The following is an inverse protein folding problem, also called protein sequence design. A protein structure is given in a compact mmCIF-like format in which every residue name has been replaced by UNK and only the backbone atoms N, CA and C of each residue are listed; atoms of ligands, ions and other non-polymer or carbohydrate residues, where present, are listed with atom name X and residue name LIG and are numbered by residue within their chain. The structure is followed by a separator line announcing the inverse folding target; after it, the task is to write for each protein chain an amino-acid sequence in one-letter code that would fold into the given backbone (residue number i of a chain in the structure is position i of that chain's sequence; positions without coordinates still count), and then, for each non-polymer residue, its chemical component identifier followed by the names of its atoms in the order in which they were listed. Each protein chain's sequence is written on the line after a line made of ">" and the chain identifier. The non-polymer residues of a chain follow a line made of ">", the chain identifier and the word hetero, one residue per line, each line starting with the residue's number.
data_IF_483698194720
#
_entry.id   IF_483698194720
#
_cell.length_a   1.000
_cell.length_b   1.000
_cell.length_c   1.000
_cell.angle_alpha   90.00
_cell.angle_beta   90.00
_cell.angle_gamma   90.00
#
_symmetry.space_group_name_H-M   'P 1'
#
loop_
_entity.id
_entity.type
_entity.pdbx_description
1 polymer ?
#
# COMPACT_ATOMS: atom_id res chain seq x y z
N UNK A 1 -15.17 -16.72 -2.41
CA UNK A 1 -14.44 -16.04 -3.09
C UNK A 1 -14.37 -14.54 -3.27
N UNK A 2 -15.13 -14.39 -4.12
CA UNK A 2 -15.56 -12.81 -4.41
C UNK A 2 -15.17 -11.55 -3.19
N UNK A 3 -16.71 -12.27 -2.12
CA UNK A 3 -16.78 -11.36 -0.65
C UNK A 3 -14.93 -11.08 -0.49
N UNK A 4 -14.60 -12.17 0.38
CA UNK A 4 -13.49 -12.04 1.04
C UNK A 4 -12.11 -11.60 -0.02
N UNK A 5 -12.29 -11.30 -1.57
CA UNK A 5 -11.36 -10.69 -2.18
C UNK A 5 -11.82 -9.23 -2.03
N UNK A 6 -12.61 -8.50 -1.98
CA UNK A 6 -13.04 -7.58 -1.77
C UNK A 6 -13.27 -6.94 -0.42
N UNK A 7 -13.15 -7.96 0.73
CA UNK A 7 -12.79 -7.35 1.70
C UNK A 7 -11.16 -7.39 2.26
N UNK A 8 -10.41 -8.08 1.50
CA UNK A 8 -8.98 -7.68 1.68
C UNK A 8 -8.81 -6.52 0.69
N UNK A 9 -9.52 -6.22 -0.40
CA UNK A 9 -8.41 -5.01 -0.77
C UNK A 9 -9.19 -3.42 -0.30
N UNK A 10 -9.95 -3.81 0.26
CA UNK A 10 -10.71 -2.45 1.37
C UNK A 10 -10.04 -2.19 2.58
N UNK A 11 -9.62 -3.77 3.05
CA UNK A 11 -8.37 -3.41 4.32
C UNK A 11 -6.67 -3.47 3.47
N UNK A 12 -7.12 -3.41 2.52
CA UNK A 12 -5.27 -3.13 2.03
C UNK A 12 -5.16 -1.57 1.70
N UNK A 13 -6.69 -1.12 1.43
CA UNK A 13 -6.50 0.45 1.14
C UNK A 13 -6.59 1.41 2.26
N UNK A 14 -7.34 0.59 3.67
CA UNK A 14 -7.30 0.96 4.59
C UNK A 14 -6.14 0.80 5.16
N UNK A 15 -5.33 0.00 4.84
CA UNK A 15 -3.51 -0.55 5.57
C UNK A 15 -2.64 1.01 4.56
N UNK A 16 -2.85 0.80 3.97
CA UNK A 16 -1.85 1.96 2.73
C UNK A 16 -2.61 3.58 3.32
N UNK A 17 -3.42 3.78 3.48
CA UNK A 17 -4.41 5.00 4.28
C UNK A 17 -3.10 5.15 5.86
N UNK A 18 -3.16 4.04 6.75
CA UNK A 18 -2.53 3.67 7.88
C UNK A 18 -1.41 4.17 7.48
N UNK A 19 -0.47 3.49 6.67
CA UNK A 19 1.06 3.66 6.76
C UNK A 19 1.52 4.95 6.05
N UNK A 20 0.43 6.26 5.11
CA UNK A 20 0.64 6.89 5.23
C UNK A 20 0.53 8.11 6.61
N UNK A 21 -0.58 8.32 7.14
CA UNK A 21 -0.63 8.50 8.41
C UNK A 21 0.60 8.24 9.21
N UNK A 22 0.89 7.08 9.72
CA UNK A 22 2.21 6.76 10.33
C UNK A 22 3.30 7.46 10.18
N UNK A 23 3.73 7.66 8.52
CA UNK A 23 4.50 8.34 8.59
C UNK A 23 4.39 10.16 8.61
N UNK A 24 2.99 10.29 8.54
CA UNK A 24 3.12 11.58 8.49
C UNK A 24 3.36 12.29 9.61
N UNK A 25 2.74 11.32 10.60
CA UNK A 25 2.75 11.78 12.75
C UNK A 25 4.05 11.48 12.57
N UNK A 26 4.74 10.64 12.17
CA UNK A 26 6.19 10.75 12.77
C UNK A 26 6.71 12.32 12.29
N UNK A 27 6.76 12.21 11.10
CA UNK A 27 7.21 13.85 10.56
C UNK A 27 6.84 15.46 11.05
N UNK A 28 5.87 15.08 12.10
CA UNK A 28 4.96 16.07 12.93
C UNK A 28 5.36 16.18 14.23
N UNK A 29 6.76 14.82 14.29
CA UNK A 29 6.98 14.57 15.90
C UNK A 29 8.00 16.24 16.01
N UNK A 30 8.99 16.34 14.40
CA UNK A 30 9.26 17.43 14.64
C UNK A 30 8.79 18.42 14.55
N UNK A 31 9.53 19.45 15.73
CA UNK A 31 9.03 21.02 15.70
C UNK A 31 8.89 21.79 14.38
N UNK A 32 8.39 23.21 14.40
CA UNK A 32 8.30 24.21 13.94
C UNK A 32 7.84 23.64 12.17
N UNK A 33 8.77 24.81 11.46
CA UNK A 33 9.13 24.35 9.81
C UNK A 33 9.25 23.18 9.55
N UNK A 34 10.38 22.27 10.63
CA UNK A 34 10.78 21.42 9.79
C UNK A 34 9.73 20.11 10.46
N UNK A 35 8.67 20.07 10.73
CA UNK A 35 7.91 19.04 11.41
C UNK A 35 6.62 19.42 10.07
N UNK A 36 6.65 20.45 9.75
CA UNK A 36 5.70 20.91 8.63
C UNK A 36 6.05 20.06 7.02
N UNK A 37 7.33 20.38 6.89
CA UNK A 37 8.29 19.75 5.52
C UNK A 37 8.12 18.25 5.71
N UNK A 38 8.28 17.59 6.73
CA UNK A 38 9.00 16.24 6.83
C UNK A 38 7.17 15.62 6.88
N UNK A 39 5.76 16.04 7.75
CA UNK A 39 4.78 15.68 7.83
C UNK A 39 4.21 15.51 6.49
N UNK A 40 4.44 16.44 6.04
CA UNK A 40 3.54 16.61 4.20
C UNK A 40 4.75 16.01 3.13
N UNK A 41 6.03 16.31 3.37
CA UNK A 41 6.83 16.01 2.81
C UNK A 41 7.26 13.89 2.62
N UNK A 42 7.15 13.01 3.84
CA UNK A 42 7.94 12.07 3.29
C UNK A 42 6.16 11.28 2.92
N UNK A 43 5.11 11.44 3.45
CA UNK A 43 4.26 10.64 2.74
C UNK A 43 3.76 11.47 2.02
N UNK A 44 4.45 12.23 1.08
CA UNK A 44 4.14 12.96 -0.36
C UNK A 44 4.96 12.20 -1.34
N UNK A 45 6.22 11.64 -0.77
CA UNK A 45 7.18 10.85 -1.34
C UNK A 45 6.85 9.39 -1.73
N UNK A 46 6.13 9.00 -0.41
CA UNK A 46 5.62 7.46 -0.40
C UNK A 46 4.46 7.58 -1.88
N UNK A 47 3.59 8.05 -1.60
CA UNK A 47 2.40 8.35 -2.75
C UNK A 47 3.54 8.55 -4.36
N UNK A 48 4.19 9.37 -4.13
CA UNK A 48 5.06 9.46 -5.63
C UNK A 48 5.36 7.63 -6.05
N UNK A 49 6.25 7.15 -5.09
CA UNK A 49 6.50 6.16 -5.67
C UNK A 49 5.64 5.11 -5.68
N UNK A 50 4.62 4.93 -4.97
CA UNK A 50 3.64 3.93 -4.85
C UNK A 50 2.90 3.83 -6.63
N UNK A 51 3.00 5.10 -6.38
CA UNK A 51 2.06 5.97 -8.03
C UNK A 51 2.81 5.76 -9.40
N UNK A 52 3.81 5.63 -9.12
CA UNK A 52 4.87 5.24 -10.37
C UNK A 52 5.49 3.45 -10.62
N UNK A 53 4.97 3.29 -9.13
CA UNK A 53 5.95 1.70 -9.34
C UNK A 53 4.73 0.51 -9.34
N UNK A 54 3.72 1.00 -8.04
CA UNK A 54 2.73 -0.25 -7.21
C UNK A 54 0.96 -0.10 -8.03
N UNK A 55 0.68 1.32 -8.16
CA UNK A 55 -0.41 1.53 -8.58
C UNK A 55 -0.42 0.45 -9.60
N UNK A 56 -2.39 0.35 -9.86
CA UNK A 56 -2.88 -0.29 -11.19
C UNK A 56 -2.22 0.31 -12.56
N UNK A 57 -2.53 1.58 -12.62
CA UNK A 57 -2.24 2.11 -13.50
C UNK A 57 -1.01 3.34 -13.69
N UNK A 58 0.14 2.36 -12.80
CA UNK A 58 1.56 2.82 -12.69
C UNK A 58 2.33 3.10 -14.02
N UNK A 59 3.04 3.74 -14.03
CA UNK A 59 3.62 4.24 -15.77
C UNK A 59 4.72 3.24 -15.93
N UNK A 60 5.63 3.07 -14.18
CA UNK A 60 6.32 2.17 -14.76
C UNK A 60 6.43 1.34 -13.39
N UNK A 61 4.98 0.30 -13.70
CA UNK A 61 4.23 -0.74 -12.97
C UNK A 61 5.47 -2.02 -12.51
N UNK A 62 6.31 -2.08 -11.64
CA UNK A 62 6.86 -3.10 -11.20
C UNK A 62 6.13 -4.36 -11.49
N UNK A 63 6.69 -5.46 -11.98
CA UNK A 63 6.13 -6.90 -12.04
C UNK A 63 6.57 -7.38 -10.30
N UNK A 64 5.82 -8.34 -9.53
CA UNK A 64 6.22 -9.60 -9.10
C UNK A 64 7.40 -10.05 -9.12
N UNK A 65 8.31 -10.36 -8.48
CA UNK A 65 8.80 -10.52 -6.87
C UNK A 65 8.72 -8.73 -6.33
N UNK A 66 9.26 -7.99 -7.49
CA UNK A 66 10.27 -6.74 -7.30
C UNK A 66 9.23 -5.52 -6.50
N UNK A 67 7.56 -5.93 -6.87
CA UNK A 67 6.23 -5.03 -6.29
C UNK A 67 6.57 -4.95 -4.98
N UNK A 68 6.53 -6.24 -4.69
CA UNK A 68 6.10 -7.15 -3.48
C UNK A 68 7.31 -6.44 -2.15
N UNK A 69 8.42 -6.37 -2.67
CA UNK A 69 9.74 -6.19 -1.83
C UNK A 69 9.80 -4.75 -1.61
N UNK A 70 8.97 -3.71 -2.26
CA UNK A 70 8.66 -2.53 -2.46
C UNK A 70 7.31 -2.35 -1.95
N UNK A 71 6.40 -2.71 -1.71
CA UNK A 71 5.38 -2.62 -0.46
C UNK A 71 5.79 -3.07 0.79
N UNK A 72 6.55 -4.31 0.74
CA UNK A 72 7.32 -4.79 2.20
C UNK A 72 8.20 -3.50 2.98
N UNK A 73 9.24 -2.89 2.34
CA UNK A 73 9.83 -2.06 2.62
C UNK A 73 9.15 -0.30 3.27
N UNK A 74 7.70 -0.02 1.96
CA UNK A 74 7.06 0.78 2.70
C UNK A 74 6.19 0.81 3.86
N UNK A 75 5.84 -0.58 4.11
CA UNK A 75 4.82 -0.79 5.65
C UNK A 75 6.00 -1.12 6.33
N UNK A 76 7.18 -1.40 6.53
CA UNK A 76 8.07 -1.47 7.16
C UNK A 76 8.83 -0.34 7.94
N UNK A 77 9.19 0.88 6.90
CA UNK A 77 9.32 1.98 7.00
C UNK A 77 7.97 2.80 8.05
N UNK A 78 6.74 2.75 7.76
CA UNK A 78 5.68 2.53 8.44
C UNK A 78 5.65 1.95 10.14
N UNK A 79 6.17 0.62 10.16
CA UNK A 79 6.18 -0.14 11.36
C UNK A 79 7.31 1.06 12.33
N UNK A 80 8.82 1.33 11.67
CA UNK A 80 9.56 2.09 11.98
C UNK A 80 9.18 3.19 12.40
N UNK A 81 8.86 3.86 11.76
CA UNK A 81 8.17 5.93 12.04
C UNK A 81 7.37 5.04 13.39
N UNK A 82 6.12 4.57 12.89
CA UNK A 82 5.62 3.95 14.59
C UNK A 82 6.41 3.93 15.86
N UNK A 83 7.42 3.38 15.81
CA UNK A 83 8.12 2.51 16.24
C UNK A 83 8.78 3.67 17.32
N UNK A 84 9.59 4.63 16.15
CA UNK A 84 10.54 5.92 16.83
C UNK A 84 9.87 6.74 17.80
N UNK A 85 8.25 7.06 17.57
CA UNK A 85 7.39 7.26 18.85
C UNK A 85 6.72 6.77 19.48
N UNK A 86 7.31 6.02 19.75
CA UNK A 86 6.78 4.66 21.08
C UNK A 86 5.57 4.02 20.71
N UNK A 87 5.12 4.08 18.95
CA UNK A 87 4.03 3.63 19.49
C UNK A 87 4.22 1.88 18.54
N UNK A 88 5.37 1.88 18.57
CA UNK A 88 5.90 0.06 18.27
C UNK A 88 4.59 -1.10 18.56
N UNK A 89 3.54 -1.39 19.37
CA UNK A 89 2.80 -2.20 18.97
C UNK A 89 1.69 -2.05 17.96
N UNK A 90 1.48 -0.87 17.56
CA UNK A 90 0.22 -0.18 16.76
C UNK A 90 1.70 0.30 14.97
N UNK A 91 2.64 -0.16 15.24
CA UNK A 91 3.91 -0.41 14.05
C UNK A 91 4.23 -1.84 13.41
N UNK A 92 3.96 -3.02 14.48
CA UNK A 92 3.71 -4.65 14.44
C UNK A 92 2.63 -4.95 13.73
N UNK A 93 1.44 -4.17 14.62
CA UNK A 93 -0.23 -4.36 13.81
C UNK A 93 -0.18 -4.15 12.58
N UNK A 94 0.54 -3.00 12.37
CA UNK A 94 0.19 -2.46 10.27
C UNK A 94 0.98 -3.12 9.54
N UNK A 95 1.94 -3.46 10.38
CA UNK A 95 3.01 -4.54 9.29
C UNK A 95 2.26 -5.91 9.01
N UNK A 96 2.45 -6.74 10.39
CA UNK A 96 1.61 -7.91 10.22
C UNK A 96 -0.14 -7.93 9.08
N UNK A 97 -0.84 -6.92 9.78
CA UNK A 97 -1.62 -6.94 8.90
C UNK A 97 -1.60 -6.64 7.42
N UNK A 98 -0.88 -6.18 6.67
CA UNK A 98 -0.15 -6.15 5.79
C UNK A 98 0.02 -7.85 5.19
N UNK A 99 1.25 -7.82 5.96
CA UNK A 99 1.46 -9.45 5.21
C UNK A 99 0.30 -10.32 5.04
N UNK A 100 -0.60 -10.42 6.64
CA UNK A 100 -1.83 -11.29 6.16
C UNK A 100 -2.56 -10.82 5.15
N UNK A 101 -3.08 -9.83 5.02
CA UNK A 101 -3.55 -9.15 3.57
C UNK A 101 -3.00 -9.52 2.23
N UNK A 102 -1.81 -9.25 2.35
CA UNK A 102 -1.06 -9.92 0.96
C UNK A 102 -1.20 -11.52 1.11
N UNK A 103 -1.06 -12.13 1.83
CA UNK A 103 -1.35 -13.88 2.17
C UNK A 103 -2.42 -14.53 1.56
N UNK A 104 -3.56 -13.37 2.22
CA UNK A 104 -4.38 -13.70 1.03
C UNK A 104 -4.87 -13.48 -0.06
N UNK A 105 -4.69 -12.25 -0.61
CA UNK A 105 -4.59 -11.87 -1.78
C UNK A 105 -3.92 -12.99 -2.88
N UNK A 106 -3.16 -13.31 -2.59
CA UNK A 106 -2.21 -14.01 -3.07
C UNK A 106 -2.89 -15.72 -3.27
N UNK A 107 -3.23 -16.13 -2.31
CA UNK A 107 -4.06 -17.61 -2.02
C UNK A 107 -4.93 -17.64 -2.66
N UNK A 108 -6.10 -16.62 -2.88
CA UNK A 108 -7.46 -16.06 -3.74
C UNK A 108 -7.58 -15.90 -5.07
N UNK A 109 -6.76 -15.25 -5.38
CA UNK A 109 -6.46 -14.33 -6.60
C UNK A 109 -7.47 -12.88 -6.78
N UNK A 110 -6.94 -12.28 -7.34
CA UNK A 110 -7.67 -11.24 -7.81
C UNK A 110 -8.95 -11.08 -8.15
N UNK A 111 -9.76 -10.15 -7.98
CA UNK A 111 -11.25 -10.17 -7.71
C UNK A 111 -11.47 -10.20 -9.37
N UNK A 112 -12.59 -11.22 -10.26
CA UNK A 112 -13.12 -10.94 -11.52
C UNK A 112 -13.16 -9.85 -12.33
N UNK A 113 -13.51 -8.37 -11.84
CA UNK A 113 -13.86 -7.54 -12.21
C UNK A 113 -12.29 -7.02 -13.09
N UNK A 114 -11.20 -7.30 -12.27
CA UNK A 114 -10.08 -6.97 -12.72
C UNK A 114 -9.87 -7.51 -13.90
N UNK A 115 -9.99 -8.78 -14.44
CA UNK A 115 -9.84 -9.72 -15.62
C UNK A 115 -10.12 -8.20 -17.21
N UNK A 116 -9.31 -8.16 -17.89
CA UNK A 116 -9.91 -7.39 -18.64
C UNK A 116 -11.03 -8.28 -19.57
N UNK A 117 -12.11 -7.65 -19.68
CA UNK A 117 -12.99 -8.29 -20.39
C UNK A 117 -12.68 -8.36 -22.31
N UNK A 118 -12.51 -9.80 -22.23
CA UNK A 118 -12.09 -10.26 -23.41
C UNK A 118 -13.34 -9.80 -24.02
N UNK A 119 -12.73 -8.77 -25.18
CA UNK A 119 -14.19 -7.76 -26.10
C UNK A 119 -14.55 -9.18 -27.23
N UNK A 120 -15.50 -9.87 -27.04
CA UNK A 120 -16.19 -10.52 -27.86
C UNK A 120 -15.68 -10.62 -29.05
N UNK A 121 -14.95 -11.31 -29.86
CA UNK A 121 -14.13 -10.98 -31.18
C UNK A 121 -15.28 -11.06 -32.27
N UNK A 122 -15.06 -9.97 -32.73
CA UNK A 122 -16.41 -9.64 -33.74
C UNK A 122 -16.07 -10.42 -35.03
N UNK A 123 -16.96 -11.61 -35.11
CA UNK A 123 -16.95 -12.58 -36.19
C UNK A 123 -17.38 -11.19 -37.64
N UNK A 124 -16.32 -11.05 -38.20
CA UNK A 124 -16.52 -10.21 -39.16
C UNK A 124 -17.74 -11.23 -40.32
N UNK A 125 -18.37 -10.58 -41.06
CA UNK A 125 -19.04 -11.43 -42.01
C UNK A 125 -18.39 -11.92 -42.77
#
# INVERSE_FOLDING_TARGET
>A
MVVLTSIASMLRFVLELALLAAISYFGFTFGGLVGWVLGLGLPAIVIAIWGAFVAPRAVRRLADPARLVLELVLFALGMGALAAVGQWPWGVALFAAFVVDRAVLTAYGLPRWAEPRERPMRSRP
#
